data_IF_174360990084
#
_entry.id   IF_174360990084
#
_cell.length_a   1.000
_cell.length_b   1.000
_cell.length_c   1.000
_cell.angle_alpha   90.00
_cell.angle_beta   90.00
_cell.angle_gamma   90.00
#
_symmetry.space_group_name_H-M   'P 1'
#
loop_
_entity.id
_entity.type
_entity.pdbx_description
1 polymer ?
#
# COMPACT_ATOMS: atom_id res chain seq x y z
N UNK A 1 22.61 -9.14 5.10
CA UNK A 1 22.54 -10.28 5.24
C UNK A 1 23.19 -10.85 6.87
N UNK A 2 22.34 -11.59 7.62
CA UNK A 2 22.51 -12.45 8.70
C UNK A 2 22.99 -13.62 9.16
N UNK A 3 23.82 -14.09 9.16
CA UNK A 3 24.07 -15.72 9.66
C UNK A 3 24.75 -16.07 11.35
N UNK A 4 23.68 -17.18 11.83
CA UNK A 4 24.28 -17.63 12.64
C UNK A 4 25.30 -18.29 12.65
N UNK A 5 26.88 -18.32 13.64
CA UNK A 5 27.89 -18.69 13.52
C UNK A 5 27.69 -20.51 13.43
N UNK A 6 28.03 -21.50 12.89
CA UNK A 6 27.78 -22.80 12.91
C UNK A 6 28.58 -23.65 14.51
N UNK A 7 29.05 -22.83 14.86
CA UNK A 7 30.19 -23.59 15.81
C UNK A 7 30.09 -22.91 17.33
N UNK A 8 28.82 -22.46 17.96
CA UNK A 8 29.10 -21.99 19.06
C UNK A 8 27.72 -22.19 19.87
N UNK A 9 27.40 -22.25 21.07
CA UNK A 9 26.20 -22.40 21.84
C UNK A 9 26.11 -21.32 22.18
N UNK A 10 26.87 -19.93 21.87
CA UNK A 10 26.39 -18.41 22.40
C UNK A 10 25.30 -18.12 20.88
N UNK A 11 24.65 -17.30 21.07
CA UNK A 11 23.72 -16.57 19.90
C UNK A 11 24.47 -15.39 19.22
N UNK A 12 25.70 -15.74 18.96
CA UNK A 12 26.39 -15.17 18.05
C UNK A 12 26.32 -14.75 16.56
N UNK A 13 25.65 -14.00 16.19
CA UNK A 13 25.71 -13.85 15.38
C UNK A 13 26.44 -12.83 13.74
N UNK A 14 26.89 -13.49 12.74
CA UNK A 14 27.96 -12.42 11.84
C UNK A 14 26.90 -11.26 11.07
N UNK A 15 27.07 -10.01 10.99
CA UNK A 15 26.35 -9.06 10.18
C UNK A 15 26.87 -8.52 9.34
N UNK A 16 26.80 -8.89 7.97
CA UNK A 16 27.42 -8.50 6.69
C UNK A 16 26.53 -7.17 6.08
N UNK A 17 27.56 -6.13 5.98
CA UNK A 17 26.97 -4.87 5.24
C UNK A 17 26.70 -5.31 3.34
N UNK A 18 25.35 -5.03 3.33
CA UNK A 18 24.70 -5.21 1.75
C UNK A 18 25.92 -5.44 1.23
N UNK A 19 26.80 -4.08 0.86
CA UNK A 19 27.48 -4.06 -0.27
C UNK A 19 28.50 -4.93 -0.38
N UNK A 20 29.19 -5.67 0.60
CA UNK A 20 30.57 -6.56 0.65
C UNK A 20 29.65 -8.31 0.46
N UNK A 21 28.20 -8.36 0.17
CA UNK A 21 27.57 -9.79 0.08
C UNK A 21 27.81 -10.10 -1.27
N UNK A 22 29.09 -10.65 -1.34
CA UNK A 22 29.24 -11.21 -3.06
C UNK A 22 27.78 -11.45 -3.52
N UNK A 23 26.98 -10.57 -4.73
CA UNK A 23 25.93 -10.98 -5.32
C UNK A 23 26.17 -12.15 -5.54
N UNK A 24 25.34 -13.15 -5.36
CA UNK A 24 25.37 -14.70 -6.21
C UNK A 24 24.20 -14.08 -7.46
N UNK A 25 24.54 -14.21 -8.39
CA UNK A 25 23.65 -13.97 -9.74
C UNK A 25 22.06 -14.64 -9.49
N UNK A 26 21.29 -14.00 -8.78
CA UNK A 26 20.13 -14.84 -8.16
C UNK A 26 19.77 -13.41 -8.56
N UNK A 27 19.13 -13.00 -9.70
CA UNK A 27 18.04 -12.31 -10.42
C UNK A 27 17.47 -12.19 -9.76
N UNK A 28 16.79 -10.60 -8.82
CA UNK A 28 15.39 -10.96 -8.19
C UNK A 28 13.81 -11.24 -8.95
N UNK A 29 13.66 -12.12 -8.26
CA UNK A 29 12.38 -12.53 -9.24
C UNK A 29 11.68 -12.17 -8.83
N UNK A 30 11.23 -10.93 -8.82
CA UNK A 30 9.94 -10.17 -8.82
C UNK A 30 8.50 -10.93 -9.34
N UNK A 31 7.62 -11.74 -8.72
CA UNK A 31 6.73 -12.36 -8.94
C UNK A 31 5.90 -11.61 -10.05
N UNK A 32 5.47 -12.17 -10.86
CA UNK A 32 4.28 -12.21 -12.22
C UNK A 32 4.94 -11.69 -13.74
N UNK A 33 5.88 -11.32 -13.86
CA UNK A 33 6.65 -11.65 -15.10
C UNK A 33 7.42 -12.27 -15.89
N UNK A 34 6.90 -12.88 -17.13
CA UNK A 34 7.97 -14.04 -17.99
C UNK A 34 8.61 -12.77 -18.45
N UNK A 35 10.09 -13.11 -18.54
CA UNK A 35 11.09 -12.61 -18.76
C UNK A 35 11.38 -13.24 -20.70
N UNK A 36 10.89 -12.08 -21.21
CA UNK A 36 11.10 -12.64 -22.86
C UNK A 36 11.48 -11.50 -23.61
N UNK A 37 11.52 -10.44 -22.57
CA UNK A 37 12.03 -9.20 -23.94
C UNK A 37 12.92 -8.19 -23.14
N UNK A 38 14.08 -9.10 -23.11
CA UNK A 38 15.82 -8.23 -22.34
C UNK A 38 16.64 -8.44 -23.95
N UNK A 39 16.23 -7.87 -24.60
CA UNK A 39 17.20 -7.48 -25.65
C UNK A 39 18.63 -6.28 -25.18
N UNK A 40 19.88 -7.36 -25.54
CA UNK A 40 20.95 -6.77 -24.47
C UNK A 40 20.68 -5.21 -24.73
N UNK A 41 21.19 -4.52 -23.44
CA UNK A 41 21.58 -2.95 -22.86
C UNK A 41 22.61 -2.56 -23.55
N UNK A 42 22.39 -2.48 -24.90
CA UNK A 42 23.44 -1.31 -25.89
C UNK A 42 23.12 0.01 -24.22
N UNK A 43 24.51 0.25 -23.98
CA UNK A 43 24.56 1.00 -22.85
C UNK A 43 23.38 2.66 -23.31
N UNK A 44 22.75 2.96 -22.01
CA UNK A 44 21.93 3.91 -22.30
C UNK A 44 22.14 5.01 -22.62
N UNK A 45 22.66 6.01 -23.43
CA UNK A 45 23.35 6.72 -24.29
C UNK A 45 22.34 7.58 -24.08
N UNK A 46 22.52 8.80 -23.53
CA UNK A 46 21.30 9.67 -22.73
C UNK A 46 20.35 9.12 -21.84
N UNK A 47 20.81 9.30 -20.60
CA UNK A 47 19.60 9.64 -19.89
C UNK A 47 18.66 11.27 -20.61
N UNK A 48 18.35 11.57 -21.03
CA UNK A 48 17.60 12.49 -21.09
C UNK A 48 17.39 13.28 -19.64
N UNK A 49 18.26 13.86 -19.32
CA UNK A 49 18.02 14.74 -18.36
C UNK A 49 16.89 15.65 -17.99
N UNK A 50 15.77 14.78 -18.18
CA UNK A 50 14.13 15.20 -17.84
C UNK A 50 14.36 16.11 -16.87
N UNK A 51 14.78 17.80 -16.66
CA UNK A 51 14.64 18.99 -15.98
C UNK A 51 13.77 19.09 -16.08
N UNK A 52 12.78 18.80 -14.57
CA UNK A 52 11.53 19.77 -14.50
C UNK A 52 12.16 21.15 -14.41
N UNK A 53 10.60 21.71 -15.50
CA UNK A 53 10.16 23.24 -14.66
C UNK A 53 10.01 23.28 -13.62
N UNK A 54 10.73 25.16 -13.25
CA UNK A 54 10.51 25.54 -12.13
C UNK A 54 9.47 25.18 -11.31
N UNK A 55 8.54 25.39 -12.06
CA UNK A 55 7.04 24.97 -11.86
C UNK A 55 6.57 24.08 -11.08
N UNK A 56 7.14 22.77 -12.16
CA UNK A 56 6.64 21.81 -11.81
C UNK A 56 7.65 21.04 -10.40
N UNK A 57 8.80 21.33 -10.37
CA UNK A 57 9.84 21.06 -9.09
C UNK A 57 8.90 21.84 -7.93
N UNK A 58 8.55 23.46 -8.00
CA UNK A 58 7.26 23.39 -6.57
C UNK A 58 6.16 22.99 -6.42
N UNK A 59 5.56 22.58 -7.82
CA UNK A 59 4.12 21.54 -7.23
C UNK A 59 4.55 20.47 -6.84
N UNK A 60 6.00 20.07 -6.69
CA UNK A 60 6.33 18.04 -6.37
C UNK A 60 6.81 18.98 -4.50
N UNK A 61 7.39 20.01 -4.68
CA UNK A 61 7.59 20.59 -3.06
C UNK A 61 6.55 20.74 -1.93
N UNK A 62 5.17 21.34 -3.25
CA UNK A 62 3.83 21.01 -1.89
C UNK A 62 3.76 20.26 -1.53
N UNK A 63 3.30 20.36 0.12
CA UNK A 63 2.63 19.45 0.74
C UNK A 63 1.56 19.03 0.45
N UNK A 64 0.82 18.06 -0.16
CA UNK A 64 -0.14 17.44 0.30
C UNK A 64 -1.07 16.35 0.66
N UNK A 65 -2.29 16.39 0.89
CA UNK A 65 -3.06 15.37 1.56
C UNK A 65 -4.04 15.13 0.99
N UNK A 66 -3.89 13.41 1.31
CA UNK A 66 -5.31 12.74 0.76
C UNK A 66 -6.00 12.67 1.95
N UNK A 67 -7.03 12.73 1.35
CA UNK A 67 -8.86 12.16 2.14
C UNK A 67 -9.19 11.16 2.44
N UNK A 68 -7.94 10.13 3.35
CA UNK A 68 -8.81 8.82 2.92
C UNK A 68 -9.82 8.23 3.55
N UNK A 69 -10.39 7.60 3.45
CA UNK A 69 -12.28 7.01 4.06
C UNK A 69 -11.92 5.40 3.84
N UNK A 70 -11.87 4.84 4.76
CA UNK A 70 -11.63 3.40 4.87
C UNK A 70 -13.31 3.09 5.47
N UNK A 71 -13.44 2.08 4.63
CA UNK A 71 -15.04 0.88 4.47
C UNK A 71 -14.65 -0.42 5.09
N UNK A 72 -15.31 -0.95 6.33
CA UNK A 72 -15.12 -2.31 6.52
C UNK A 72 -16.01 -3.38 6.85
N UNK A 73 -16.08 -3.72 5.42
CA UNK A 73 -17.24 -4.80 5.44
C UNK A 73 -17.90 -5.91 6.27
N UNK A 74 -18.74 -6.41 6.75
CA UNK A 74 -19.94 -7.07 7.50
C UNK A 74 -18.71 -8.88 7.74
N UNK A 75 -18.06 -9.01 6.68
CA UNK A 75 -17.11 -10.54 6.79
C UNK A 75 -16.24 -9.98 7.70
N UNK A 76 -15.56 -8.81 7.11
CA UNK A 76 -14.10 -8.55 8.15
C UNK A 76 -14.66 -8.06 9.47
N UNK A 77 -15.81 -7.49 9.25
CA UNK A 77 -16.20 -6.99 11.08
C UNK A 77 -16.66 -8.61 11.63
N UNK A 78 -16.85 -9.10 11.26
CA UNK A 78 -17.25 -11.02 11.87
C UNK A 78 -15.52 -11.35 12.06
N UNK A 79 -14.60 -11.17 10.82
CA UNK A 79 -13.67 -12.12 11.23
C UNK A 79 -12.78 -11.41 12.36
N UNK A 80 -12.62 -9.81 13.01
CA UNK A 80 -12.21 -9.62 13.53
C UNK A 80 -13.18 -9.28 15.30
N UNK A 81 -13.84 -11.29 15.26
CA UNK A 81 -14.50 -11.32 16.44
C UNK A 81 -15.61 -9.95 16.98
N UNK A 82 -16.10 -9.33 15.96
CA UNK A 82 -17.31 -8.36 16.07
C UNK A 82 -16.59 -7.48 17.08
N UNK A 83 -15.04 -7.37 16.94
CA UNK A 83 -14.52 -6.08 17.69
C UNK A 83 -14.37 -4.99 16.74
N UNK A 84 -15.15 -3.59 17.35
CA UNK A 84 -14.75 -2.56 16.72
C UNK A 84 -13.22 -1.79 16.90
N UNK A 85 -13.28 -1.47 18.33
CA UNK A 85 -12.37 -0.98 18.85
C UNK A 85 -10.51 -1.64 18.06
N UNK A 86 -10.59 -3.14 17.83
CA UNK A 86 -9.31 -4.19 17.05
C UNK A 86 -9.78 -3.35 15.36
N UNK A 87 -10.51 -3.45 15.09
CA UNK A 87 -10.76 -2.57 13.87
C UNK A 87 -10.10 -1.72 13.56
N UNK A 88 -10.64 -0.63 14.21
CA UNK A 88 -10.20 0.80 14.31
C UNK A 88 -8.65 0.47 14.63
N UNK A 89 -7.79 -0.22 15.75
CA UNK A 89 -6.42 -0.21 15.82
C UNK A 89 -6.03 -0.67 14.44
N UNK A 90 -6.54 -1.50 14.12
CA UNK A 90 -5.82 -1.78 12.82
C UNK A 90 -5.48 -1.37 11.65
N UNK A 91 -6.94 -0.44 11.28
CA UNK A 91 -6.71 0.92 10.57
C UNK A 91 -6.12 2.32 10.48
N UNK A 92 -5.77 2.36 12.01
CA UNK A 92 -4.83 3.64 12.27
C UNK A 92 -3.43 2.64 12.07
N UNK A 93 -2.91 1.47 11.97
CA UNK A 93 -2.02 1.07 12.00
C UNK A 93 -1.56 1.48 10.86
N UNK A 94 -2.81 0.63 9.39
CA UNK A 94 -2.29 0.77 8.47
C UNK A 94 -2.25 2.39 7.56
N UNK A 95 -3.22 3.27 8.50
CA UNK A 95 -2.63 4.27 8.08
C UNK A 95 -1.51 5.29 8.22
N UNK A 96 -0.81 5.02 9.56
CA UNK A 96 0.52 4.92 10.23
C UNK A 96 1.33 4.57 8.97
N UNK A 97 1.16 3.26 8.47
CA UNK A 97 2.26 2.92 7.60
C UNK A 97 2.31 3.57 6.08
N UNK A 98 0.80 3.88 5.80
CA UNK A 98 0.54 4.86 4.19
C UNK A 98 1.26 6.16 4.70
N UNK A 99 1.08 6.70 5.39
CA UNK A 99 1.71 8.21 5.92
C UNK A 99 3.52 7.98 6.02
N UNK A 100 3.80 7.06 6.63
CA UNK A 100 5.28 6.55 6.24
C UNK A 100 6.02 6.41 5.03
N UNK A 101 5.34 5.51 4.09
CA UNK A 101 5.44 5.23 2.52
C UNK A 101 5.51 6.96 1.79
N UNK A 102 4.37 7.55 2.16
CA UNK A 102 4.10 8.94 1.30
C UNK A 102 4.39 10.09 1.48
N UNK A 103 5.39 9.91 3.33
CA UNK A 103 6.23 11.35 3.25
C UNK A 103 6.91 12.01 2.66
N UNK A 104 8.01 10.91 1.85
CA UNK A 104 9.12 11.15 1.03
C UNK A 104 8.78 11.84 0.04
N UNK A 105 6.98 11.76 -0.57
CA UNK A 105 6.94 12.28 -1.30
C UNK A 105 5.80 13.61 -1.04
N UNK A 106 6.28 13.91 -0.55
CA UNK A 106 5.56 15.39 -0.25
C UNK A 106 4.27 14.73 0.38
N UNK A 107 3.43 13.77 0.10
CA UNK A 107 2.04 13.49 0.70
C UNK A 107 1.55 12.88 1.76
N UNK A 108 0.47 13.63 3.00
CA UNK A 108 0.24 12.94 4.00
C UNK A 108 -1.45 12.28 3.61
N UNK A 109 -1.75 11.22 4.08
CA UNK A 109 -2.55 10.41 4.28
C UNK A 109 -3.27 10.75 5.61
N UNK A 110 -4.56 11.46 5.38
CA UNK A 110 -5.32 11.81 6.20
C UNK A 110 -6.45 11.04 6.66
N UNK A 111 -7.21 10.17 7.72
CA UNK A 111 -8.34 9.50 7.64
C UNK A 111 -9.07 10.52 8.25
N UNK A 112 -10.39 10.34 6.93
CA UNK A 112 -11.44 11.51 7.63
C UNK A 112 -12.63 10.49 7.92
N UNK A 113 -12.82 9.53 7.83
CA UNK A 113 -13.59 8.55 7.92
C UNK A 113 -13.55 6.95 8.31
N UNK A 114 -14.33 6.51 9.27
CA UNK A 114 -13.94 4.78 9.22
C UNK A 114 -15.47 4.52 9.37
N UNK A 115 -16.36 3.58 8.34
CA UNK A 115 -17.01 3.23 8.63
C UNK A 115 -16.70 1.71 8.22
N UNK A 116 -17.91 0.98 9.56
CA UNK A 116 -18.02 -0.25 9.73
C UNK A 116 -19.31 -0.90 9.56
N UNK A 117 -19.80 -2.03 8.61
CA UNK A 117 -21.08 -2.35 8.14
C UNK A 117 -20.84 -3.46 9.50
N UNK A 118 -21.48 -3.31 10.20
CA UNK A 118 -21.78 -4.34 11.55
C UNK A 118 -23.17 -4.89 11.40
N UNK A 119 -24.00 -4.62 10.77
CA UNK A 119 -25.15 -5.25 10.52
C UNK A 119 -25.07 -6.22 9.07
N UNK A 120 -25.23 -5.34 8.00
CA UNK A 120 -24.98 -6.45 6.78
C UNK A 120 -24.04 -5.48 5.89
N UNK A 121 -23.82 -5.87 4.56
CA UNK A 121 -23.35 -5.40 3.66
C UNK A 121 -24.03 -4.30 3.09
N UNK A 122 -23.78 -3.28 2.58
CA UNK A 122 -24.35 -2.13 2.00
C UNK A 122 -24.55 -2.14 0.28
N UNK A 123 -23.16 -3.09 0.20
CA UNK A 123 -23.12 -3.62 -1.28
C UNK A 123 -23.16 -5.11 -1.33
N UNK A 124 -23.99 -5.43 -2.49
CA UNK A 124 -23.40 -6.69 -2.71
C UNK A 124 -22.22 -7.47 -2.71
N UNK A 125 -21.36 -7.71 -1.95
CA UNK A 125 -19.93 -8.59 -1.71
C UNK A 125 -19.33 -10.12 -2.73
N UNK A 126 -18.92 -9.76 -4.03
CA UNK A 126 -18.55 -10.90 -4.53
C UNK A 126 -16.87 -11.67 -4.87
N UNK A 127 -17.01 -12.82 -4.98
CA UNK A 127 -15.34 -12.78 -5.26
C UNK A 127 -14.64 -12.77 -6.23
N UNK A 128 -15.20 -12.00 -7.28
CA UNK A 128 -14.68 -11.55 -8.15
C UNK A 128 -14.98 -9.82 -7.92
N UNK A 129 -13.40 -9.46 -8.01
CA UNK A 129 -12.76 -8.10 -7.71
C UNK A 129 -13.39 -7.13 -8.39
N UNK A 130 -13.91 -7.56 -9.44
CA UNK A 130 -13.87 -6.33 -10.49
C UNK A 130 -15.38 -5.28 -10.12
N UNK A 131 -16.17 -6.80 -10.14
CA UNK A 131 -17.75 -6.65 -9.60
C UNK A 131 -17.69 -5.94 -8.43
N UNK A 132 -17.40 -6.15 -7.66
CA UNK A 132 -17.33 -5.86 -5.76
C UNK A 132 -16.57 -3.99 -5.61
N UNK A 133 -15.90 -3.99 -6.91
CA UNK A 133 -15.16 -2.51 -7.17
C UNK A 133 -16.32 -1.20 -7.61
N UNK A 134 -16.95 -2.07 -8.66
CA UNK A 134 -17.78 -1.25 -9.38
C UNK A 134 -18.66 -0.87 -8.83
N UNK A 135 -19.43 -1.81 -7.65
CA UNK A 135 -20.70 -1.58 -7.04
C UNK A 135 -20.18 -0.83 -5.85
N UNK A 136 -18.82 -1.21 -5.17
CA UNK A 136 -18.40 -0.14 -4.36
C UNK A 136 -18.37 1.66 -4.91
N UNK A 137 -17.61 1.66 -5.92
CA UNK A 137 -17.74 2.96 -6.66
C UNK A 137 -19.03 3.76 -6.74
N UNK A 138 -19.54 2.97 -7.31
CA UNK A 138 -21.46 3.50 -7.41
C UNK A 138 -21.96 3.72 -6.05
N UNK A 139 -22.14 3.06 -4.86
CA UNK A 139 -21.81 3.17 -3.38
C UNK A 139 -21.58 4.84 -3.14
N UNK A 140 -20.17 4.69 -3.49
CA UNK A 140 -19.33 5.64 -2.86
C UNK A 140 -19.98 7.14 -3.21
N UNK A 141 -20.02 6.94 -4.83
CA UNK A 141 -20.75 8.27 -5.79
C UNK A 141 -21.85 8.57 -5.14
N UNK A 142 -22.87 7.87 -4.82
CA UNK A 142 -24.55 8.07 -4.47
C UNK A 142 -24.66 8.38 -2.80
N UNK A 143 -23.79 7.76 -2.07
CA UNK A 143 -24.71 7.45 -0.97
C UNK A 143 -22.91 7.97 -0.13
N UNK A 144 -22.03 7.72 -0.10
CA UNK A 144 -20.69 8.16 0.64
C UNK A 144 -20.49 9.29 0.70
N UNK A 145 -20.36 9.92 -0.93
CA UNK A 145 -19.95 11.34 -0.67
C UNK A 145 -20.15 12.67 -1.09
N UNK A 146 -22.14 11.73 -0.47
CA UNK A 146 -23.05 12.91 -0.19
C UNK A 146 -23.24 13.34 1.02
N UNK A 147 -22.46 12.37 2.01
CA UNK A 147 -22.35 12.89 3.35
C UNK A 147 -20.81 13.15 4.05
N UNK A 148 -20.09 12.29 3.19
CA UNK A 148 -18.56 12.80 3.95
C UNK A 148 -17.52 12.93 2.45
N UNK A 149 -16.96 13.64 2.05
CA UNK A 149 -15.75 13.84 1.56
C UNK A 149 -15.06 13.53 1.79
N UNK A 150 -14.40 12.80 0.42
CA UNK A 150 -13.01 12.14 0.67
C UNK A 150 -12.56 11.79 -0.85
N UNK A 151 -11.22 12.24 -1.00
CA UNK A 151 -10.19 11.77 -2.36
C UNK A 151 -10.04 9.93 -2.94
N UNK A 152 -10.02 9.63 -1.69
CA UNK A 152 -9.65 8.18 -1.82
C UNK A 152 -10.37 7.62 -1.01
N UNK A 153 -10.91 6.41 -0.83
CA UNK A 153 -11.85 5.41 -0.34
C UNK A 153 -11.64 3.96 -0.44
N UNK A 154 -11.18 3.04 0.44
CA UNK A 154 -10.71 1.53 0.37
C UNK A 154 -11.68 0.83 0.83
N UNK A 155 -12.08 -0.17 0.77
CA UNK A 155 -12.92 -1.03 1.24
C UNK A 155 -11.99 -2.19 1.60
N UNK A 156 -12.18 -2.54 2.99
CA UNK A 156 -11.35 -3.78 3.70
C UNK A 156 -12.84 -4.94 4.08
N UNK A 157 -12.54 -6.23 2.84
CA UNK A 157 -13.27 -7.28 2.81
C UNK A 157 -11.95 -8.46 2.70
N UNK A 158 -13.22 -9.61 2.93
CA UNK A 158 -12.34 -10.60 3.13
C UNK A 158 -12.64 -11.88 1.95
N UNK A 159 -12.17 -12.15 0.84
CA UNK A 159 -12.98 -13.12 0.19
C UNK A 159 -12.32 -14.32 0.45
#
# INVERSE_FOLDING_TARGET
FIEPLKLSDSEAHAIYKDENVEKEDETLKICGVTQTTWESDESIKKVSQLTNTPEQDRYLQIKKYIEFFVVVDYRMYRHYKRNKPAIQRRVYEMVNTLNMIYRPLNFYIALTGLEIWSSRDTIHIEPDAGITLKLFGEWRQNFLLQRKRNDYAQLLTRI
#
